data_IF_923652895638
#
_entry.id   IF_923652895638
#
_cell.length_a   1.000
_cell.length_b   1.000
_cell.length_c   1.000
_cell.angle_alpha   90.00
_cell.angle_beta   90.00
_cell.angle_gamma   90.00
#
_symmetry.space_group_name_H-M   'P 1'
#
loop_
_entity.id
_entity.type
_entity.pdbx_description
1 polymer ?
#
# COMPACT_ATOMS: atom_id res chain seq x y z
N UNK A 1 1.38 17.36 -1.53
CA UNK A 1 2.36 16.38 -1.28
C UNK A 1 1.48 15.54 0.24
N UNK A 2 1.80 14.32 -0.55
CA UNK A 2 1.14 13.31 0.10
C UNK A 2 2.21 12.24 0.43
N UNK A 3 2.34 11.45 1.52
CA UNK A 3 3.02 10.55 2.82
C UNK A 3 2.63 9.21 2.63
N UNK A 4 3.33 8.31 1.80
CA UNK A 4 2.73 7.07 1.00
C UNK A 4 3.90 6.10 1.98
N UNK A 5 2.72 5.07 2.65
CA UNK A 5 3.78 3.95 3.32
C UNK A 5 3.50 2.96 1.95
N UNK A 6 5.06 2.22 1.73
CA UNK A 6 4.99 1.13 0.63
C UNK A 6 5.24 -0.14 1.81
N UNK A 7 4.66 -1.00 1.60
CA UNK A 7 4.79 -2.48 2.18
C UNK A 7 5.54 -3.86 1.32
N UNK A 8 7.20 -3.96 0.94
CA UNK A 8 7.28 -4.77 0.42
C UNK A 8 8.51 -5.51 0.61
N UNK A 9 8.80 -6.73 0.91
CA UNK A 9 9.91 -7.23 1.08
C UNK A 9 11.28 -7.16 -0.02
N UNK A 10 11.00 -6.81 -1.10
CA UNK A 10 12.07 -6.51 -2.08
C UNK A 10 12.58 -4.90 -1.84
N UNK A 11 13.89 -4.79 -1.20
CA UNK A 11 14.26 -3.81 -1.62
C UNK A 11 14.48 -3.24 -2.59
N UNK A 12 14.44 -3.90 -3.75
CA UNK A 12 14.50 -3.12 -4.81
C UNK A 12 13.46 -2.34 -5.93
N UNK A 13 12.44 -2.86 -5.22
CA UNK A 13 10.67 -3.12 -5.43
C UNK A 13 10.89 -1.43 -4.36
N UNK A 14 10.83 -1.65 -3.32
CA UNK A 14 10.74 -0.02 -2.22
C UNK A 14 11.68 0.95 -2.63
N UNK A 15 13.06 0.88 -3.57
CA UNK A 15 13.67 1.78 -4.08
C UNK A 15 13.32 2.41 -4.99
N UNK A 16 12.84 1.84 -5.81
CA UNK A 16 12.17 1.86 -7.22
C UNK A 16 11.08 2.85 -6.86
N UNK A 17 9.88 2.51 -6.11
CA UNK A 17 8.79 3.20 -5.79
C UNK A 17 8.87 4.85 -4.71
N UNK A 18 9.71 4.49 -4.15
CA UNK A 18 10.58 6.01 -3.43
C UNK A 18 11.08 6.60 -4.08
N UNK A 19 11.72 6.30 -5.33
CA UNK A 19 12.40 7.57 -6.47
C UNK A 19 11.07 7.81 -6.99
N UNK A 20 10.09 6.91 -7.51
CA UNK A 20 8.93 7.04 -8.24
C UNK A 20 7.92 8.38 -7.75
N UNK A 21 7.99 8.12 -6.57
CA UNK A 21 6.96 9.08 -5.99
C UNK A 21 7.48 10.61 -5.36
N UNK A 22 8.82 10.31 -5.50
CA UNK A 22 9.71 11.23 -5.12
C UNK A 22 10.17 12.51 -6.68
N UNK A 23 10.31 11.91 -7.11
CA UNK A 23 9.84 12.66 -8.72
C UNK A 23 8.71 13.67 -8.76
N UNK A 24 7.17 13.16 -8.14
CA UNK A 24 6.38 14.30 -8.14
C UNK A 24 5.91 14.52 -6.94
N UNK A 25 6.89 14.73 -5.81
CA UNK A 25 6.73 15.51 -4.70
C UNK A 25 6.15 14.88 -3.65
N UNK A 26 6.40 13.69 -3.48
CA UNK A 26 5.35 12.98 -2.44
C UNK A 26 6.72 12.20 -1.72
N UNK A 27 6.43 11.64 -0.30
CA UNK A 27 7.21 11.41 0.68
C UNK A 27 6.99 10.11 0.88
N UNK A 28 8.06 8.80 0.55
CA UNK A 28 8.17 7.59 0.82
C UNK A 28 8.30 7.10 2.23
N UNK A 29 7.82 6.36 2.42
CA UNK A 29 7.56 5.22 4.10
C UNK A 29 7.55 3.98 3.34
N UNK A 30 8.56 3.44 4.49
CA UNK A 30 9.07 2.29 3.82
C UNK A 30 8.61 0.91 5.05
N UNK A 31 7.75 -0.31 4.32
CA UNK A 31 7.74 -0.86 5.81
C UNK A 31 8.53 -2.84 4.52
N UNK A 32 8.81 -3.97 5.33
CA UNK A 32 9.28 -4.60 4.62
C UNK A 32 8.48 -6.06 5.23
N UNK A 33 7.62 -5.76 6.18
CA UNK A 33 6.95 -6.72 6.84
C UNK A 33 5.43 -6.23 7.21
N UNK A 34 4.51 -6.99 7.28
CA UNK A 34 3.17 -6.29 8.07
C UNK A 34 3.45 -5.70 9.09
N UNK A 35 3.96 -6.31 10.04
CA UNK A 35 4.25 -6.28 11.50
C UNK A 35 5.12 -4.98 11.28
N UNK A 36 6.00 -4.45 10.37
CA UNK A 36 6.75 -2.65 10.51
C UNK A 36 5.33 -2.46 9.79
N UNK A 37 4.87 -2.66 9.25
CA UNK A 37 3.77 -1.74 8.16
C UNK A 37 3.22 -1.51 9.25
N UNK A 38 2.31 -1.93 10.36
CA UNK A 38 1.66 -1.70 11.12
C UNK A 38 2.10 -0.51 12.21
N UNK A 39 3.38 -0.98 12.27
CA UNK A 39 3.99 -0.21 13.68
C UNK A 39 4.42 1.45 12.91
N UNK A 40 4.82 1.33 11.46
CA UNK A 40 4.73 2.39 10.60
C UNK A 40 3.25 3.34 10.72
N UNK A 41 2.41 2.68 10.15
CA UNK A 41 0.94 3.51 10.08
C UNK A 41 0.93 3.71 11.55
N UNK A 42 0.85 3.22 12.43
CA UNK A 42 0.22 4.26 13.79
C UNK A 42 1.36 4.72 14.27
N UNK A 43 2.65 5.05 13.70
CA UNK A 43 3.66 6.46 14.62
C UNK A 43 3.23 7.27 12.83
N UNK A 44 3.53 6.67 12.20
CA UNK A 44 3.86 8.07 11.35
C UNK A 44 2.04 8.97 10.34
N UNK A 45 1.23 7.98 10.82
CA UNK A 45 0.19 8.23 10.20
C UNK A 45 0.00 8.61 8.35
N UNK A 46 0.09 7.53 7.60
CA UNK A 46 0.35 8.09 6.46
C UNK A 46 -0.81 8.45 5.38
N UNK A 47 -0.77 9.03 4.75
CA UNK A 47 -2.14 9.20 3.97
C UNK A 47 -2.49 7.76 2.49
N UNK A 48 -1.63 7.55 2.61
CA UNK A 48 -2.23 5.97 1.30
C UNK A 48 -1.12 4.67 2.02
N UNK A 49 -1.62 3.81 2.23
CA UNK A 49 -1.01 2.83 2.41
C UNK A 49 -0.84 2.05 1.25
N UNK A 50 0.51 1.25 0.07
CA UNK A 50 0.16 0.32 -1.04
C UNK A 50 1.51 -0.88 -0.27
N UNK A 51 0.54 -2.06 -0.26
CA UNK A 51 1.16 -3.18 0.32
C UNK A 51 1.35 -4.30 -1.01
N UNK A 52 2.02 -5.04 -0.83
CA UNK A 52 2.42 -6.19 -1.67
C UNK A 52 1.20 -7.37 -1.04
N UNK A 53 0.77 -7.96 -1.76
CA UNK A 53 -0.02 -9.11 -1.39
C UNK A 53 0.74 -10.11 -0.61
N UNK A 54 1.99 -10.55 -1.09
CA UNK A 54 3.01 -11.49 0.04
C UNK A 54 3.70 -11.19 0.12
N UNK A 55 3.80 -10.94 2.10
CA UNK A 55 5.23 -10.29 2.96
C UNK A 55 5.54 -11.71 3.42
N UNK A 56 6.27 -11.67 4.37
CA UNK A 56 7.49 -12.60 4.93
C UNK A 56 6.11 -12.91 5.84
N UNK A 57 5.47 -12.29 6.61
CA UNK A 57 4.97 -12.67 7.93
C UNK A 57 3.40 -12.73 7.83
N UNK A 58 2.65 -12.44 6.78
CA UNK A 58 1.37 -12.49 7.07
C UNK A 58 0.80 -12.13 5.51
N UNK A 59 -0.03 -11.92 4.64
CA UNK A 59 -0.40 -11.62 3.21
C UNK A 59 -0.92 -9.95 3.79
N UNK A 60 -1.48 -9.49 1.93
CA UNK A 60 -1.50 -8.14 2.23
C UNK A 60 -3.09 -7.90 2.80
N UNK A 61 -4.06 -9.11 2.58
CA UNK A 61 -5.46 -9.21 3.20
C UNK A 61 -5.42 -9.54 4.83
N UNK A 62 -4.65 -10.05 5.14
CA UNK A 62 -4.77 -9.50 6.92
C UNK A 62 -3.93 -8.89 7.44
N UNK A 63 -2.94 -7.60 6.32
CA UNK A 63 -2.76 -6.89 6.99
C UNK A 63 -3.53 -5.77 6.82
N UNK A 64 -4.21 -5.93 5.79
CA UNK A 64 -5.76 -4.85 5.17
C UNK A 64 -6.67 -4.81 6.71
N UNK A 65 -7.08 -6.40 7.32
CA UNK A 65 -8.15 -6.49 8.45
C UNK A 65 -7.46 -6.07 9.23
N UNK A 66 -5.65 -5.90 10.14
CA UNK A 66 -5.62 -5.96 11.22
C UNK A 66 -5.72 -4.02 10.65
N UNK A 67 -5.33 -3.70 10.25
CA UNK A 67 -5.44 -2.09 10.32
C UNK A 67 -6.69 -1.42 10.21
N UNK A 68 -7.50 -2.22 9.31
CA UNK A 68 -9.18 -1.83 9.80
C UNK A 68 -9.61 -1.97 11.56
N UNK A 69 -9.19 -2.79 12.09
CA UNK A 69 -9.76 -3.01 13.89
C UNK A 69 -8.77 -1.86 14.24
N UNK A 70 -7.71 -1.32 13.69
CA UNK A 70 -7.36 0.03 14.48
C UNK A 70 -7.98 1.23 14.60
N UNK A 71 -8.35 1.80 15.48
CA UNK A 71 -9.29 2.72 15.08
C UNK A 71 -8.43 3.66 14.63
N UNK A 72 -7.03 3.94 15.17
CA UNK A 72 -6.28 4.96 15.05
C UNK A 72 -5.76 4.91 13.52
N UNK A 73 -5.97 3.93 12.34
CA UNK A 73 -5.62 4.13 11.06
C UNK A 73 -6.72 3.34 10.24
N UNK A 74 -7.60 2.94 11.28
CA UNK A 74 -8.72 2.35 10.01
C UNK A 74 -9.22 3.28 8.93
N UNK A 75 -9.08 4.25 8.93
CA UNK A 75 -9.55 5.60 8.07
C UNK A 75 -8.42 5.39 6.56
N UNK A 76 -7.29 4.93 6.86
CA UNK A 76 -6.57 5.27 5.84
C UNK A 76 -6.46 4.30 4.63
N UNK A 77 -6.53 4.73 3.06
CA UNK A 77 -6.86 4.12 2.31
C UNK A 77 -5.48 3.02 1.86
N UNK A 78 -5.95 2.08 1.69
CA UNK A 78 -4.97 0.90 1.40
C UNK A 78 -5.11 0.18 -0.20
N UNK A 79 -4.56 0.23 -0.94
CA UNK A 79 -3.80 -0.48 -2.04
C UNK A 79 -3.39 -1.49 -2.04
N UNK A 80 -3.58 -2.81 -2.96
CA UNK A 80 -2.85 -4.27 -2.56
C UNK A 80 -2.27 -4.22 -3.85
N UNK A 81 -1.05 -4.82 -3.98
CA UNK A 81 -0.20 -4.74 -5.58
C UNK A 81 -0.53 -6.39 -5.63
N UNK A 82 -0.27 -7.12 -6.29
CA UNK A 82 0.20 -8.57 -6.88
C UNK A 82 0.54 -8.68 -8.00
N UNK A 83 1.50 -9.84 -7.65
CA UNK A 83 1.91 -10.46 -9.28
C UNK A 83 0.82 -11.24 -10.07
N UNK A 84 -0.09 -11.50 -9.29
CA UNK A 84 -1.13 -12.61 -10.08
C UNK A 84 -1.99 -11.69 -10.18
N UNK A 85 -2.47 -11.42 -11.61
CA UNK A 85 -3.60 -11.15 -11.94
C UNK A 85 -4.99 -11.87 -11.50
N UNK A 86 -5.39 -12.38 -10.56
CA UNK A 86 -6.17 -12.92 -10.34
C UNK A 86 -7.99 -12.15 -10.21
N UNK A 87 -8.82 -12.07 -11.11
CA UNK A 87 -9.95 -11.78 -10.86
C UNK A 87 -10.65 -11.44 -9.16
N UNK A 88 -10.50 -12.65 -9.17
CA UNK A 88 -11.28 -12.82 -7.89
C UNK A 88 -10.65 -12.46 -6.30
N UNK A 89 -9.10 -12.09 -6.46
CA UNK A 89 -8.47 -11.13 -5.48
C UNK A 89 -8.90 -9.91 -5.28
N UNK A 90 -8.86 -9.63 -7.07
CA UNK A 90 -9.23 -8.15 -6.78
C UNK A 90 -10.50 -7.92 -6.14
N UNK A 91 -11.95 -8.71 -6.36
CA UNK A 91 -13.17 -8.83 -5.20
C UNK A 91 -12.60 -8.80 -3.78
N UNK A 92 -12.24 -9.82 -3.54
CA UNK A 92 -11.98 -10.16 -2.35
C UNK A 92 -11.07 -9.35 -1.17
N UNK A 93 -10.53 -8.46 -2.14
CA UNK A 93 -9.33 -7.10 -1.79
C UNK A 93 -10.38 -5.97 -1.12
N UNK A 94 -11.68 -5.79 -2.59
CA UNK A 94 -12.43 -4.97 -1.93
C UNK A 94 -13.49 -4.98 -1.02
N UNK A 95 -13.88 -6.27 -0.93
CA UNK A 95 -14.82 -6.80 -0.03
C UNK A 95 -14.21 -6.64 1.25
N UNK A 96 -12.54 -6.37 1.35
CA UNK A 96 -11.83 -6.52 2.24
C UNK A 96 -11.62 -5.08 3.09
N UNK A 97 -12.58 -3.99 2.42
CA UNK A 97 -11.98 -2.85 2.47
C UNK A 97 -10.75 -2.11 1.99
N UNK A 98 -9.89 -2.75 0.79
CA UNK A 98 -9.08 -1.87 0.44
C UNK A 98 -9.35 -1.25 -0.82
N UNK A 99 -9.11 -0.28 -1.31
CA UNK A 99 -9.47 0.92 -1.87
C UNK A 99 -9.45 0.28 -3.02
N UNK A 100 -8.07 -0.44 -3.80
CA UNK A 100 -8.07 -0.66 -5.01
C UNK A 100 -6.94 -1.77 -5.37
N UNK A 101 -6.78 -2.84 -5.91
CA UNK A 101 -6.09 -3.39 -6.49
C UNK A 101 -5.26 -3.41 -7.23
N UNK A 102 -4.18 -3.36 -7.74
CA UNK A 102 -3.37 -3.56 -8.96
C UNK A 102 -1.90 -4.83 -9.20
N UNK A 103 -2.29 -4.73 -10.27
CA UNK A 103 -0.93 -5.75 -10.37
C UNK A 103 0.15 -5.32 -11.22
N UNK A 104 0.85 -5.78 -10.28
CA UNK A 104 2.51 -5.59 -10.65
C UNK A 104 3.15 -5.96 -12.23
N UNK A 105 3.95 -5.72 -12.44
CA UNK A 105 4.81 -4.53 -12.60
C UNK A 105 3.77 -3.17 -12.48
N UNK A 106 3.64 -1.74 -11.55
CA UNK A 106 2.63 -1.33 -11.62
C UNK A 106 3.37 -0.14 -12.34
N UNK A 107 2.61 0.42 -12.83
CA UNK A 107 3.18 1.82 -14.19
C UNK A 107 3.30 3.14 -13.46
N UNK A 108 4.17 3.68 -13.69
CA UNK A 108 4.50 5.00 -12.77
C UNK A 108 3.44 6.05 -12.89
N UNK A 109 2.48 5.86 -14.35
CA UNK A 109 1.33 6.89 -14.71
C UNK A 109 0.40 6.41 -13.40
N UNK A 110 -0.15 5.19 -13.46
CA UNK A 110 -1.10 4.55 -12.79
C UNK A 110 -0.55 4.79 -11.61
N UNK A 111 0.34 4.37 -10.60
CA UNK A 111 0.91 4.84 -9.43
C UNK A 111 0.51 6.17 -8.96
N UNK A 112 1.06 6.89 -9.78
CA UNK A 112 0.60 8.55 -9.70
C UNK A 112 -1.20 8.59 -9.52
N UNK A 113 -2.09 8.09 -10.63
CA UNK A 113 -3.16 8.57 -10.45
C UNK A 113 -3.70 7.86 -9.34
N UNK A 114 -2.99 6.77 -9.04
CA UNK A 114 -3.73 6.05 -7.51
C UNK A 114 -3.38 7.37 -6.11
N UNK A 115 -2.32 7.75 -6.14
CA UNK A 115 -1.75 8.50 -4.75
C UNK A 115 -2.99 9.55 -5.12
N UNK A 116 -3.06 10.34 -6.62
CA UNK A 116 -3.96 11.69 -6.59
C UNK A 116 -5.17 11.29 -5.88
N UNK A 117 -5.73 9.65 -6.33
CA UNK A 117 -7.19 9.61 -5.93
C UNK A 117 -7.17 9.70 -4.51
N UNK A 118 -6.22 8.94 -4.17
CA UNK A 118 -6.59 8.11 -2.49
C UNK A 118 -6.18 9.15 -2.02
N UNK A 119 -5.37 10.27 -1.94
CA UNK A 119 -5.10 11.28 -1.11
C UNK A 119 -5.90 12.63 -1.52
N UNK A 120 -6.32 13.06 -2.55
CA UNK A 120 -7.32 14.01 -2.62
C UNK A 120 -8.00 14.21 -2.22
N UNK A 121 -8.12 14.89 -0.99
CA UNK A 121 -9.13 15.24 -0.41
C UNK A 121 -10.32 15.14 -0.64
#
# INVERSE_FOLDING_TARGET
MARILFVDDDPNTLETLTKSVQLFGHQALLAKTGQEALEQAAAQSPDLIMTDMMLPDMDGLQLLGHLREDAGVAHIPVVVLSASPEIDLAEIAQAAGAETFLTKPVRLQTLIDVIQRXTSG
#
